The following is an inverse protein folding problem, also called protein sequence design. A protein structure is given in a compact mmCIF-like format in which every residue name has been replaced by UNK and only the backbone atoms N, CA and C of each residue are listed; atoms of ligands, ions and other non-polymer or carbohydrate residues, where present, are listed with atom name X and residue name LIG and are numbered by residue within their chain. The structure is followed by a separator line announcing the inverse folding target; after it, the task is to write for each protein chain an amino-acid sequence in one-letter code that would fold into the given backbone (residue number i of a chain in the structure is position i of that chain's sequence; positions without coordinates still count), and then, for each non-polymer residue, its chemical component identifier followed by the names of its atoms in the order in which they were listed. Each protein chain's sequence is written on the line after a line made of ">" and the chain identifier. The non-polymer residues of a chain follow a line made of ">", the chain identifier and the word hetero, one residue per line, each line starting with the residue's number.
data_IF_349521127353
#
_entry.id   IF_349521127353
#
_cell.length_a   1.000
_cell.length_b   1.000
_cell.length_c   1.000
_cell.angle_alpha   90.00
_cell.angle_beta   90.00
_cell.angle_gamma   90.00
#
_symmetry.space_group_name_H-M   'P 1'
#
loop_
_entity.id
_entity.type
_entity.pdbx_description
1 polymer ?
#
# COMPACT_ATOMS: atom_id res chain seq x y z
N UNK A 1 22.78 3.19 -6.75
CA UNK A 1 21.70 2.64 -6.85
C UNK A 1 21.16 3.08 -5.57
N UNK A 2 19.38 3.07 -5.75
CA UNK A 2 19.21 3.06 -4.17
C UNK A 2 19.06 1.27 -4.06
N UNK A 3 19.94 1.41 -3.02
CA UNK A 3 19.39 0.08 -1.89
C UNK A 3 17.97 0.02 -2.11
N UNK A 4 18.14 -1.64 -2.45
CA UNK A 4 16.68 -1.82 -2.85
C UNK A 4 16.28 -2.27 -1.08
N UNK A 5 15.27 -1.48 -0.87
CA UNK A 5 14.47 -1.47 0.25
C UNK A 5 13.48 -2.40 0.44
N UNK A 6 13.85 -3.05 1.94
CA UNK A 6 12.43 -4.33 1.70
C UNK A 6 11.20 -3.91 1.82
N UNK A 7 10.53 -4.15 1.50
CA UNK A 7 9.06 -3.96 1.72
C UNK A 7 8.52 -3.80 3.22
N UNK A 8 7.50 -2.62 3.11
CA UNK A 8 7.76 -2.61 5.14
C UNK A 8 6.32 -3.07 5.14
N UNK A 9 6.16 -4.38 5.96
CA UNK A 9 4.93 -5.17 5.80
C UNK A 9 3.82 -5.05 7.48
N UNK A 10 3.02 -3.92 7.39
CA UNK A 10 2.44 -4.01 8.36
C UNK A 10 1.07 -4.75 8.29
N UNK A 11 0.61 -6.01 8.95
CA UNK A 11 0.09 -7.21 8.72
C UNK A 11 -1.63 -6.46 9.90
N UNK A 12 -2.46 -6.75 9.65
CA UNK A 12 -3.58 -6.21 10.63
C UNK A 12 -3.97 -6.65 11.65
N UNK A 13 -3.02 -7.22 11.99
CA UNK A 13 -2.43 -7.82 13.68
C UNK A 13 -2.09 -5.92 14.52
N UNK A 14 -1.37 -5.62 13.79
CA UNK A 14 -0.65 -4.35 14.16
C UNK A 14 -1.60 -2.88 13.92
N UNK A 15 -2.79 -3.07 14.99
CA UNK A 15 -3.41 -1.98 14.66
C UNK A 15 -3.43 -1.04 15.59
N UNK A 16 -2.51 -1.03 16.25
CA UNK A 16 -1.76 0.06 17.61
C UNK A 16 -0.49 0.39 16.73
N UNK A 17 -0.31 0.35 15.64
CA UNK A 17 0.88 1.11 14.86
C UNK A 17 0.94 2.31 15.05
N UNK A 18 1.87 3.15 16.21
CA UNK A 18 1.94 4.58 15.68
C UNK A 18 2.03 5.10 14.42
N UNK A 19 1.58 6.06 14.50
CA UNK A 19 1.67 7.03 13.53
C UNK A 19 2.41 7.75 12.87
N UNK A 20 3.83 8.20 14.07
CA UNK A 20 4.69 7.86 13.82
C UNK A 20 6.01 7.33 12.87
N UNK A 21 5.45 5.87 13.63
CA UNK A 21 6.24 4.80 13.14
C UNK A 21 6.18 4.30 11.52
N UNK A 22 4.67 4.92 11.42
CA UNK A 22 4.44 4.69 9.71
C UNK A 22 4.99 6.08 9.24
N UNK A 23 4.72 6.85 9.34
CA UNK A 23 5.48 8.23 8.78
C UNK A 23 7.01 7.78 8.53
N UNK A 24 7.67 7.35 9.65
CA UNK A 24 9.09 7.00 9.32
C UNK A 24 9.25 6.40 8.41
N UNK A 25 8.60 5.31 7.80
CA UNK A 25 8.54 3.89 7.40
C UNK A 25 8.22 4.83 5.98
N UNK A 26 7.13 5.70 6.24
CA UNK A 26 7.31 5.81 4.49
C UNK A 26 8.59 6.87 4.04
N UNK A 27 8.76 7.62 5.15
CA UNK A 27 10.15 8.19 4.77
C UNK A 27 11.39 7.58 4.51
N UNK A 28 11.41 6.62 5.46
CA UNK A 28 12.38 6.14 4.79
C UNK A 28 11.93 4.90 3.20
N UNK A 29 11.20 4.78 3.15
CA UNK A 29 11.20 4.44 1.62
C UNK A 29 11.05 5.43 0.75
N UNK A 30 11.30 6.49 1.06
CA UNK A 30 11.28 7.98 0.06
C UNK A 30 10.32 8.02 -1.25
N UNK A 31 9.00 7.82 -0.43
CA UNK A 31 8.06 7.78 -1.39
C UNK A 31 7.55 9.56 -1.88
N UNK A 32 7.50 9.74 -3.18
CA UNK A 32 6.97 11.06 -3.43
C UNK A 32 5.73 10.90 -4.10
N UNK A 33 5.25 12.39 -4.61
CA UNK A 33 4.28 12.09 -5.34
C UNK A 33 4.09 11.86 -6.88
N UNK A 34 5.18 11.28 -6.85
CA UNK A 34 5.21 10.70 -8.67
C UNK A 34 5.62 9.45 -8.49
N UNK A 35 5.19 8.73 -7.62
CA UNK A 35 5.33 6.98 -7.22
C UNK A 35 4.10 6.54 -7.39
N UNK A 36 4.21 5.44 -7.77
CA UNK A 36 3.52 4.09 -7.83
C UNK A 36 3.61 3.39 -6.53
N UNK A 37 3.10 3.08 -6.03
CA UNK A 37 3.36 2.04 -4.37
C UNK A 37 2.66 1.00 -4.33
N UNK A 38 3.14 -0.28 -4.68
CA UNK A 38 2.18 -1.76 -4.47
C UNK A 38 2.08 -1.80 -2.63
N UNK A 39 0.85 -1.88 -2.39
CA UNK A 39 1.19 -1.71 -1.23
C UNK A 39 0.27 -3.59 -0.62
N UNK A 40 1.06 -4.47 -0.54
CA UNK A 40 0.96 -5.70 -0.50
C UNK A 40 0.68 -6.07 1.15
N UNK A 41 -0.31 -6.94 1.21
CA UNK A 41 -1.58 -7.22 1.85
C UNK A 41 -1.79 -5.98 2.68
N UNK A 42 -2.72 -5.13 2.44
CA UNK A 42 -3.04 -3.90 3.02
C UNK A 42 -4.11 -3.85 3.75
N UNK A 43 -4.25 -5.12 3.88
CA UNK A 43 -5.33 -5.27 5.04
C UNK A 43 -6.19 -4.50 5.57
N UNK A 44 -5.99 -3.82 6.98
CA UNK A 44 -7.96 -3.24 6.80
C UNK A 44 -7.29 -1.52 6.26
N UNK A 45 -6.37 -1.08 5.67
CA UNK A 45 -6.04 0.07 4.95
C UNK A 45 -5.21 0.80 5.94
N UNK A 46 -4.65 0.79 6.80
CA UNK A 46 -3.76 1.58 7.52
C UNK A 46 -2.53 2.06 6.85
N UNK A 47 -2.13 1.44 6.21
CA UNK A 47 -0.67 2.03 6.18
C UNK A 47 -1.21 2.58 4.58
N UNK A 48 -2.35 1.92 4.29
CA UNK A 48 -2.70 2.53 2.47
C UNK A 48 -2.93 4.07 2.41
N UNK A 49 -4.29 4.69 3.64
CA UNK A 49 -4.30 6.15 3.99
C UNK A 49 -3.23 6.77 4.27
N UNK A 50 -2.17 6.15 4.78
CA UNK A 50 -1.01 7.74 4.40
C UNK A 50 -0.57 7.64 3.40
N UNK A 51 -0.13 6.40 2.68
CA UNK A 51 0.56 6.40 1.11
C UNK A 51 -0.24 7.24 0.40
N UNK A 52 -1.88 7.13 0.66
CA UNK A 52 -2.52 8.02 -0.57
C UNK A 52 -2.17 9.24 -0.35
N UNK A 53 -1.69 9.62 0.66
CA UNK A 53 -1.68 11.26 0.82
C UNK A 53 -0.22 11.26 0.13
N UNK A 54 0.75 11.32 0.03
CA UNK A 54 1.85 11.18 -0.29
C UNK A 54 2.19 10.68 -2.11
N UNK A 55 1.61 9.30 -1.88
CA UNK A 55 2.28 8.61 -3.54
C UNK A 55 1.29 9.19 -4.71
N UNK A 56 1.88 9.01 -6.12
CA UNK A 56 0.60 9.54 -7.09
C UNK A 56 -0.53 8.49 -7.00
N UNK A 57 -0.07 7.23 -6.86
CA UNK A 57 -0.88 6.27 -7.31
C UNK A 57 -0.09 4.95 -6.11
N UNK A 58 -1.85 4.48 -5.36
CA UNK A 58 -1.09 3.35 -4.83
C UNK A 58 -2.07 1.86 -5.36
N UNK A 59 -1.72 1.02 -5.38
CA UNK A 59 -1.87 -0.48 -5.62
C UNK A 59 -2.11 -1.01 -4.33
N UNK A 60 -3.58 -1.38 -3.97
CA UNK A 60 -3.37 -2.39 -2.90
C UNK A 60 -3.86 -3.53 -3.08
N UNK A 61 -3.29 -4.32 -2.86
CA UNK A 61 -3.23 -5.78 -3.05
C UNK A 61 -3.14 -6.76 -1.85
N UNK A 62 -4.44 -7.18 -1.89
CA UNK A 62 -5.11 -8.10 -0.59
C UNK A 62 -5.47 -9.40 -1.00
N UNK A 63 -5.38 -10.46 -0.52
CA UNK A 63 -5.83 -11.86 -0.89
C UNK A 63 -6.97 -12.13 -0.07
N UNK A 64 -7.36 -11.24 0.95
CA UNK A 64 -8.38 -11.77 1.45
C UNK A 64 -9.88 -10.89 1.16
N UNK A 65 -10.94 -11.95 0.88
CA UNK A 65 -11.79 -11.38 0.18
C UNK A 65 -12.75 -10.28 1.19
N UNK A 66 -13.50 -10.15 2.67
CA UNK A 66 -13.82 -9.61 3.26
C UNK A 66 -12.98 -8.46 3.34
N UNK A 67 -11.60 -8.46 3.63
CA UNK A 67 -11.04 -7.54 3.75
C UNK A 67 -11.09 -6.08 2.38
N UNK A 68 -10.66 -7.12 1.14
CA UNK A 68 -10.99 -6.76 -0.19
C UNK A 68 -12.13 -5.52 -0.07
N UNK A 69 -13.63 -6.22 0.08
CA UNK A 69 -14.46 -5.86 0.62
C UNK A 69 -14.22 -4.01 0.96
N UNK A 70 -13.82 -4.55 2.28
CA UNK A 70 -13.35 -3.45 3.18
C UNK A 70 -12.47 -2.05 2.56
N UNK A 71 -11.74 -2.62 2.02
CA UNK A 71 -10.84 -1.45 1.33
C UNK A 71 -11.86 -0.86 0.22
N UNK A 72 -12.47 -1.50 -0.56
CA UNK A 72 -13.27 -0.87 -1.68
C UNK A 72 -13.67 -0.39 -0.90
N UNK A 73 -14.84 -0.13 0.10
CA UNK A 73 -15.77 0.86 0.48
C UNK A 73 -15.07 1.74 1.16
N UNK A 74 -13.81 1.50 2.07
CA UNK A 74 -13.25 2.41 2.83
C UNK A 74 -12.01 3.60 1.45
N UNK A 75 -12.33 3.27 0.69
CA UNK A 75 -11.68 3.92 -0.47
C UNK A 75 -12.33 4.43 -1.73
N UNK A 76 -13.63 4.22 -1.30
CA UNK A 76 -14.52 4.50 -2.57
C UNK A 76 -14.28 5.89 -3.24
N UNK A 77 -14.53 6.66 -2.86
CA UNK A 77 -14.07 8.42 -3.08
C UNK A 77 -12.31 8.62 -2.96
N UNK A 78 -11.59 8.08 -3.23
CA UNK A 78 -10.28 8.04 -3.48
C UNK A 78 -9.36 7.63 -4.86
N UNK A 79 -9.47 8.74 -5.87
CA UNK A 79 -9.07 8.65 -7.20
C UNK A 79 -7.52 7.92 -7.49
N UNK A 80 -6.95 7.75 -6.45
CA UNK A 80 -5.23 7.53 -6.80
C UNK A 80 -4.93 6.15 -6.30
N UNK A 81 -6.16 5.15 -6.05
CA UNK A 81 -5.82 4.03 -5.47
C UNK A 81 -6.32 3.17 -6.39
N UNK A 82 -6.03 1.87 -6.43
CA UNK A 82 -6.86 0.50 -7.21
C UNK A 82 -6.56 -0.61 -6.02
N UNK A 83 -7.79 -0.99 -5.88
CA UNK A 83 -7.83 -2.37 -4.88
C UNK A 83 -7.94 -3.76 -5.87
N UNK A 84 -6.66 -4.56 -5.31
CA UNK A 84 -6.82 -5.90 -6.02
C UNK A 84 -6.98 -6.92 -5.55
N UNK A 85 -7.99 -7.50 -5.61
CA UNK A 85 -7.92 -8.58 -4.60
C UNK A 85 -7.42 -10.12 -5.40
N UNK A 86 -6.78 -10.60 -4.87
CA UNK A 86 -5.67 -11.33 -5.26
C UNK A 86 -4.57 -11.98 -4.39
N UNK A 87 -3.68 -13.08 -4.69
CA UNK A 87 -2.82 -13.30 -3.90
C UNK A 87 -1.54 -12.66 -4.56
N UNK A 88 -0.48 -11.98 -4.23
CA UNK A 88 -0.12 -11.21 -4.77
C UNK A 88 1.22 -11.96 -5.56
N UNK A 89 1.34 -13.21 -5.25
CA UNK A 89 1.93 -14.40 -6.18
C UNK A 89 1.25 -14.36 -7.84
N UNK A 90 0.22 -14.08 -8.13
CA UNK A 90 -0.14 -14.22 -8.79
C UNK A 90 -0.73 -12.82 -9.81
N UNK A 91 -0.07 -12.18 -8.85
CA UNK A 91 -0.21 -10.37 -9.56
C UNK A 91 0.48 -10.29 -10.24
N UNK A 92 0.09 -9.56 -11.53
CA UNK A 92 0.96 -9.38 -13.31
C UNK A 92 1.72 -7.98 -12.13
N UNK A 93 2.84 -7.73 -12.57
CA UNK A 93 3.46 -6.75 -11.56
C UNK A 93 3.45 -5.84 -13.29
N UNK A 94 3.50 -4.45 -12.99
CA UNK A 94 3.35 -3.44 -14.15
C UNK A 94 5.04 -3.26 -14.73
N UNK A 95 4.65 -2.68 -15.97
CA UNK A 95 6.03 -2.43 -16.56
C UNK A 95 6.55 -1.48 -16.18
N UNK A 96 6.02 -0.10 -15.55
CA UNK A 96 6.32 0.95 -15.13
C UNK A 96 7.05 1.11 -14.10
N UNK A 97 7.88 1.73 -13.55
CA UNK A 97 8.28 1.97 -12.29
C UNK A 97 7.24 2.17 -11.27
N UNK A 98 7.70 1.24 -10.02
CA UNK A 98 6.70 1.25 -8.79
C UNK A 98 7.17 1.24 -7.79
N UNK A 99 7.25 1.31 -6.41
CA UNK A 99 7.57 0.70 -5.27
C UNK A 99 6.93 -0.06 -4.33
N UNK A 100 7.59 -0.80 -3.76
CA UNK A 100 6.63 -1.74 -2.72
C UNK A 100 6.78 -1.71 -1.22
#
# INVERSE_FOLDING_TARGET
>A
MTKKKLPVRFTGQHFTIDKVLIKDAIRQANISNQDTVLDIGAGKGFLTVHLLKIANNVVAIENDTALVEHLRKLFSDARNVQVVGCDFRNFAVPKFPFKV
#
